data_IF_202430175376
#
_entry.id   IF_202430175376
#
_cell.length_a   1.000
_cell.length_b   1.000
_cell.length_c   1.000
_cell.angle_alpha   90.00
_cell.angle_beta   90.00
_cell.angle_gamma   90.00
#
_symmetry.space_group_name_H-M   'P 1'
#
loop_
_entity.id
_entity.type
_entity.pdbx_description
1 polymer ?
#
# COMPACT_ATOMS: atom_id res chain seq x y z
N UNK A 1 -14.11 -28.20 -12.70
CA UNK A 1 -15.49 -26.63 -12.75
C UNK A 1 -14.51 -25.36 -12.09
N UNK A 2 -13.31 -24.97 -12.43
CA UNK A 2 -13.37 -23.64 -11.68
C UNK A 2 -13.16 -22.64 -12.39
N UNK A 3 -14.46 -21.80 -11.43
CA UNK A 3 -15.26 -20.22 -11.85
C UNK A 3 -14.09 -19.04 -11.86
N UNK A 4 -14.18 -19.02 -13.78
CA UNK A 4 -13.35 -18.42 -13.81
C UNK A 4 -13.73 -16.57 -13.39
N UNK A 5 -12.86 -16.29 -12.38
CA UNK A 5 -13.39 -14.56 -11.40
C UNK A 5 -13.00 -13.71 -12.84
N UNK A 6 -13.91 -12.86 -12.76
CA UNK A 6 -13.80 -12.06 -13.66
C UNK A 6 -12.63 -10.94 -13.60
N UNK A 7 -12.28 -10.17 -15.19
CA UNK A 7 -11.30 -9.67 -15.04
C UNK A 7 -11.07 -8.26 -14.49
N UNK A 8 -10.50 -7.73 -13.50
CA UNK A 8 -10.36 -6.64 -13.11
C UNK A 8 -10.72 -5.34 -14.34
N UNK A 9 -11.55 -4.26 -13.55
CA UNK A 9 -11.95 -3.54 -14.35
C UNK A 9 -10.67 -2.07 -14.64
N UNK A 10 -10.46 -1.78 -15.82
CA UNK A 10 -9.32 -0.65 -15.38
C UNK A 10 -9.70 0.09 -14.76
N UNK A 11 -9.50 0.94 -13.76
CA UNK A 11 -9.55 2.44 -12.76
C UNK A 11 -8.88 3.38 -13.64
N UNK A 12 -9.37 4.47 -13.41
CA UNK A 12 -8.81 5.86 -13.85
C UNK A 12 -6.95 6.01 -13.12
N UNK A 13 -6.86 5.30 -12.34
CA UNK A 13 -5.68 5.35 -11.64
C UNK A 13 -4.50 4.48 -12.16
N UNK A 14 -5.21 3.62 -13.41
CA UNK A 14 -4.09 2.60 -14.09
C UNK A 14 -3.57 3.23 -15.43
N UNK A 15 -3.32 4.69 -15.56
CA UNK A 15 -3.18 5.36 -16.66
C UNK A 15 -1.58 6.06 -16.26
N UNK A 16 -1.44 6.49 -15.41
CA UNK A 16 0.08 6.96 -15.04
C UNK A 16 1.30 6.03 -13.86
N UNK A 17 2.42 5.77 -14.44
CA UNK A 17 3.60 5.13 -14.03
C UNK A 17 3.53 3.93 -13.46
N UNK A 18 4.29 3.07 -13.42
CA UNK A 18 4.93 1.62 -12.24
C UNK A 18 4.18 1.89 -11.18
N UNK A 19 2.93 1.30 -11.16
CA UNK A 19 1.89 1.17 -9.99
C UNK A 19 2.25 -0.50 -10.03
N UNK A 20 2.83 -0.62 -9.45
CA UNK A 20 2.76 -2.34 -8.31
C UNK A 20 1.61 -2.73 -8.41
N UNK A 21 0.60 -3.64 -8.77
CA UNK A 21 -0.78 -4.13 -8.56
C UNK A 21 -0.16 -5.43 -7.78
N UNK A 22 -0.96 -5.28 -6.32
CA UNK A 22 -0.46 -6.60 -6.02
C UNK A 22 -1.83 -7.37 -6.36
N UNK A 23 -1.86 -8.19 -7.41
CA UNK A 23 -2.89 -9.32 -7.74
C UNK A 23 -2.73 -10.63 -7.26
N UNK A 24 -2.53 -10.34 -5.58
CA UNK A 24 -2.70 -11.91 -5.26
C UNK A 24 -3.86 -11.52 -4.10
N UNK A 25 -4.81 -11.44 -4.32
CA UNK A 25 -6.45 -11.73 -3.72
C UNK A 25 -6.59 -13.16 -3.38
N UNK A 26 -6.47 -13.88 -2.48
CA UNK A 26 -6.88 -15.15 -2.05
C UNK A 26 -7.72 -15.29 -1.64
N UNK A 27 -8.93 -15.49 -2.13
CA UNK A 27 -10.50 -15.87 -1.75
C UNK A 27 -11.11 -17.15 -1.05
N UNK A 28 -11.40 -16.89 0.09
CA UNK A 28 -11.32 -18.30 0.65
C UNK A 28 -13.25 -18.47 1.34
N UNK A 29 -13.29 -19.10 1.47
CA UNK A 29 -15.11 -19.35 2.65
C UNK A 29 -14.68 -19.18 3.40
N UNK A 30 -15.82 -18.92 4.41
CA UNK A 30 -15.83 -18.65 5.72
C UNK A 30 -14.91 -19.93 6.83
N UNK A 31 -15.85 -21.04 6.10
CA UNK A 31 -15.57 -22.29 6.55
C UNK A 31 -14.13 -22.64 6.53
N UNK A 32 -13.36 -22.48 5.14
CA UNK A 32 -12.22 -22.88 5.22
C UNK A 32 -10.99 -22.24 6.04
N UNK A 33 -11.00 -20.75 6.11
CA UNK A 33 -10.78 -19.67 7.24
C UNK A 33 -10.76 -20.18 8.41
N UNK A 34 -11.83 -20.57 9.07
CA UNK A 34 -12.02 -21.54 10.51
C UNK A 34 -11.18 -22.29 10.07
N UNK A 35 -11.27 -23.30 9.38
CA UNK A 35 -10.74 -24.49 9.42
C UNK A 35 -9.01 -24.60 9.34
N UNK A 36 -8.31 -23.29 8.57
CA UNK A 36 -7.33 -23.06 8.56
C UNK A 36 -6.47 -22.22 9.06
N UNK A 37 -7.30 -21.46 10.29
CA UNK A 37 -6.82 -19.95 10.59
C UNK A 37 -5.21 -19.89 10.59
N UNK A 38 -5.05 -20.29 11.48
CA UNK A 38 -3.71 -19.84 11.84
C UNK A 38 -2.38 -19.82 10.66
N UNK A 39 -2.82 -20.55 9.56
CA UNK A 39 -2.15 -20.88 8.33
C UNK A 39 -2.46 -19.79 7.98
N UNK A 40 -3.59 -19.45 7.94
CA UNK A 40 -4.07 -17.71 7.31
C UNK A 40 -3.06 -16.88 7.54
N UNK A 41 -3.39 -16.95 9.02
CA UNK A 41 -2.29 -15.74 9.76
C UNK A 41 -1.03 -15.68 9.31
N UNK A 42 -0.31 -17.05 9.40
CA UNK A 42 0.71 -16.87 9.25
C UNK A 42 1.57 -16.38 7.17
N UNK A 43 0.67 -17.05 6.40
CA UNK A 43 0.81 -16.50 5.19
C UNK A 43 0.33 -14.79 4.85
N UNK A 44 -0.76 -14.13 5.43
CA UNK A 44 -0.78 -13.07 5.30
C UNK A 44 0.33 -12.09 6.04
N UNK A 45 0.94 -12.45 7.07
CA UNK A 45 1.94 -11.53 8.08
C UNK A 45 3.61 -11.91 7.14
N UNK A 46 3.88 -13.07 6.74
CA UNK A 46 5.01 -13.66 5.49
C UNK A 46 4.96 -12.81 3.92
N UNK A 47 3.71 -12.68 3.45
CA UNK A 47 3.90 -12.29 2.68
C UNK A 47 3.08 -11.30 2.10
N UNK A 48 2.86 -9.91 2.30
CA UNK A 48 2.37 -8.87 2.47
C UNK A 48 0.85 -9.28 1.78
N UNK A 49 0.28 -10.47 1.79
CA UNK A 49 -0.65 -11.04 0.57
C UNK A 49 -1.89 -10.63 1.42
N UNK A 50 -3.51 -10.41 1.38
CA UNK A 50 -4.75 -9.84 1.59
C UNK A 50 -5.77 -11.29 1.60
N UNK A 51 -6.39 -11.76 2.26
CA UNK A 51 -7.45 -12.85 2.04
C UNK A 51 -8.85 -12.38 2.50
N UNK A 52 -9.76 -12.31 0.98
CA UNK A 52 -11.06 -11.96 1.15
C UNK A 52 -12.08 -13.14 2.00
N UNK A 53 -12.61 -12.72 2.84
CA UNK A 53 -13.33 -14.23 3.32
C UNK A 53 -14.70 -13.69 2.92
N UNK A 54 -15.12 -14.65 2.33
CA UNK A 54 -16.58 -15.32 1.83
C UNK A 54 -17.78 -15.25 2.73
N UNK A 55 -19.26 -15.33 2.89
CA UNK A 55 -20.22 -16.76 3.48
C UNK A 55 -21.03 -16.66 2.24
N UNK A 56 -21.49 -17.73 1.93
CA UNK A 56 -22.25 -18.26 1.04
C UNK A 56 -22.04 -17.58 -0.68
N UNK A 57 -20.56 -17.58 -0.65
CA UNK A 57 -20.29 -16.71 -2.42
C UNK A 57 -20.40 -15.59 -1.92
N UNK A 58 -20.41 -15.00 -1.11
CA UNK A 58 -20.73 -13.07 -0.84
C UNK A 58 -19.37 -12.75 0.01
N UNK A 59 -18.39 -11.62 -0.50
CA UNK A 59 -17.39 -11.45 0.35
C UNK A 59 -18.04 -10.71 1.73
N UNK A 60 -17.31 -10.92 2.83
CA UNK A 60 -17.81 -10.17 4.17
C UNK A 60 -16.59 -9.89 5.03
N UNK A 61 -15.51 -9.80 4.67
CA UNK A 61 -13.90 -9.52 5.65
C UNK A 61 -13.13 -9.51 4.26
N UNK A 62 -11.65 -9.10 4.82
CA UNK A 62 -10.62 -8.84 4.35
C UNK A 62 -9.50 -9.15 5.65
N UNK A 63 -8.45 -10.30 5.61
CA UNK A 63 -7.55 -10.17 6.45
C UNK A 63 -6.59 -9.67 5.78
N UNK A 64 -5.30 -9.37 6.40
CA UNK A 64 -4.70 -8.26 5.99
C UNK A 64 -3.07 -8.26 7.50
N UNK A 65 -2.25 -8.31 7.09
CA UNK A 65 -1.22 -8.09 7.65
C UNK A 65 -1.78 -6.42 8.50
N UNK A 66 -1.26 -6.23 9.72
CA UNK A 66 -1.56 -4.54 10.49
C UNK A 66 -0.62 -3.83 10.29
N UNK A 67 0.53 -4.63 9.68
CA UNK A 67 1.95 -3.67 9.15
C UNK A 67 1.00 -3.28 7.48
N UNK A 68 0.51 -4.03 6.97
CA UNK A 68 -0.04 -3.72 5.09
C UNK A 68 -1.48 -2.55 5.59
N UNK A 69 -1.98 -2.74 6.93
CA UNK A 69 -3.41 -2.05 6.95
C UNK A 69 -2.81 -0.54 7.68
N UNK A 70 -1.48 -0.45 8.22
CA UNK A 70 -1.07 1.04 8.89
C UNK A 70 -0.53 1.94 8.02
N UNK A 71 0.18 1.25 6.64
CA UNK A 71 1.00 1.64 5.57
C UNK A 71 -0.60 1.99 4.67
N UNK A 72 -1.39 1.63 4.43
CA UNK A 72 -2.29 1.51 3.61
C UNK A 72 -2.91 3.24 4.33
N UNK A 73 -3.38 3.21 5.40
CA UNK A 73 -4.18 4.39 6.41
C UNK A 73 -2.64 5.50 6.18
N UNK A 74 -1.18 5.26 6.42
CA UNK A 74 -0.53 6.17 6.31
C UNK A 74 -0.55 7.23 4.97
N UNK A 75 -0.24 6.52 3.82
CA UNK A 75 -0.55 6.41 2.03
C UNK A 75 -2.07 7.33 2.10
N UNK A 76 -3.09 6.56 2.45
CA UNK A 76 -4.44 7.95 2.26
C UNK A 76 -4.34 9.05 3.20
N UNK A 77 -3.86 8.66 4.73
CA UNK A 77 -3.28 10.42 4.93
C UNK A 77 -2.77 11.69 4.23
N UNK A 78 -1.84 10.74 3.35
CA UNK A 78 -1.13 11.56 2.89
C UNK A 78 -1.40 12.43 1.72
N UNK A 79 -2.33 11.24 0.78
CA UNK A 79 -3.46 11.49 -0.26
C UNK A 79 -4.22 12.74 -0.07
N UNK A 80 -4.73 12.62 1.27
CA UNK A 80 -5.98 13.15 1.68
C UNK A 80 -5.66 14.91 1.99
N UNK A 81 -4.49 15.04 2.22
CA UNK A 81 -4.23 16.63 2.92
C UNK A 81 -3.81 16.91 0.89
N UNK A 82 -3.97 18.00 0.85
CA UNK A 82 -3.73 18.79 -1.10
C UNK A 82 -2.30 19.26 -0.95
N UNK A 83 -1.93 19.73 0.26
CA UNK A 83 -0.72 20.53 0.72
C UNK A 83 0.31 19.39 0.88
N UNK A 84 0.17 18.63 1.21
CA UNK A 84 1.49 17.51 1.70
C UNK A 84 1.55 16.59 0.03
N UNK A 85 0.50 16.83 -0.58
CA UNK A 85 0.23 16.60 -2.20
C UNK A 85 1.31 17.22 -3.04
N UNK A 86 1.37 18.69 -2.60
CA UNK A 86 1.64 19.44 -3.73
C UNK A 86 3.08 19.97 -3.10
N UNK A 87 3.75 19.70 -1.88
CA UNK A 87 5.02 19.43 -1.18
C UNK A 87 5.95 18.32 -1.74
N UNK A 88 5.07 17.31 -2.04
CA UNK A 88 6.15 15.82 -2.58
C UNK A 88 5.87 16.38 -4.06
N UNK A 89 5.41 17.10 -4.91
CA UNK A 89 5.50 17.24 -6.10
C UNK A 89 6.46 18.44 -6.59
N UNK A 90 6.47 19.39 -5.75
CA UNK A 90 7.40 20.46 -5.57
C UNK A 90 8.61 19.60 -5.62
N UNK A 91 8.63 19.21 -4.63
CA UNK A 91 10.40 17.97 -3.85
C UNK A 91 11.14 17.17 -5.20
N UNK A 92 9.92 16.62 -6.00
CA UNK A 92 9.91 15.87 -7.12
C UNK A 92 10.75 16.71 -8.00
N UNK A 93 9.83 18.10 -8.77
CA UNK A 93 10.69 18.60 -9.69
C UNK A 93 12.29 19.36 -9.36
N UNK A 94 12.14 19.71 -7.42
CA UNK A 94 13.51 20.54 -7.06
C UNK A 94 14.59 19.13 -7.14
N UNK A 95 14.27 17.75 -6.95
CA UNK A 95 15.16 16.35 -7.32
C UNK A 95 15.41 16.50 -8.36
N UNK A 96 14.65 16.55 -9.26
CA UNK A 96 14.87 16.26 -10.60
C UNK A 96 15.68 17.49 -11.25
N UNK A 97 15.85 18.69 -11.02
CA UNK A 97 16.26 19.70 -11.20
C UNK A 97 17.45 19.85 -10.60
N UNK A 98 18.15 18.92 -9.52
CA UNK A 98 18.91 18.73 -9.01
C UNK A 98 19.57 19.33 -7.75
N UNK A 99 18.08 20.15 -7.32
CA UNK A 99 18.24 20.82 -6.31
C UNK A 99 18.01 20.07 -4.98
N UNK A 100 19.41 19.11 -4.53
CA UNK A 100 19.46 18.30 -3.77
C UNK A 100 20.44 18.93 -2.87
N UNK A 101 20.54 18.33 -1.33
CA UNK A 101 21.57 18.79 -0.63
C UNK A 101 21.62 17.34 -0.25
N UNK A 102 23.35 17.49 -0.17
CA UNK A 102 24.09 16.43 0.93
C UNK A 102 24.02 16.23 2.44
N UNK A 103 23.92 15.14 3.12
CA UNK A 103 24.13 14.90 4.43
C UNK A 103 24.56 15.95 5.27
N UNK A 104 26.18 15.74 4.42
CA UNK A 104 27.37 16.89 5.46
C UNK A 104 27.07 18.20 4.96
N UNK A 105 26.12 18.67 4.43
CA UNK A 105 26.02 20.23 3.93
C UNK A 105 24.77 20.31 4.53
N UNK A 106 23.68 19.66 4.70
CA UNK A 106 22.49 19.57 5.43
C UNK A 106 23.03 19.87 7.51
N UNK A 107 24.17 18.94 7.83
CA UNK A 107 24.27 19.16 8.76
C UNK A 107 25.03 19.92 9.15
N UNK A 108 26.32 20.61 8.43
CA UNK A 108 27.11 21.59 8.30
C UNK A 108 26.14 23.00 8.71
N UNK A 109 24.60 23.41 7.35
CA UNK A 109 23.92 24.54 7.99
C UNK A 109 23.54 24.36 8.93
N UNK A 110 22.79 22.98 9.64
CA UNK A 110 21.81 23.08 10.56
C UNK A 110 22.62 23.00 12.01
N UNK A 111 23.86 22.83 11.57
CA UNK A 111 25.22 23.17 12.82
C UNK A 111 25.46 25.16 12.77
N UNK A 112 25.38 25.56 11.87
CA UNK A 112 25.75 27.16 12.08
C UNK A 112 24.55 28.07 12.41
N UNK A 113 23.54 27.26 12.20
CA UNK A 113 22.32 28.06 12.58
C UNK A 113 21.95 28.04 14.18
N UNK A 114 22.94 26.87 14.85
CA UNK A 114 22.56 26.85 16.65
C UNK A 114 23.65 28.09 16.94
N UNK A 115 24.63 28.43 16.57
CA UNK A 115 25.72 29.65 17.10
C UNK A 115 24.78 31.15 16.74
#
# INVERSE_FOLDING_TARGET
MLDELPSPRPSSLTAAGELTTIEVMTTQSLAAVKAHFSQVIDEVAGTHERVTVTRNGSPVAVILAVEDYESLMETLEILSDPRARSDIRQAEEAMAAGEVYGEAEVRAALAARRR
#
